data_IF_575806978321
#
_entry.id   IF_575806978321
#
_cell.length_a   1.000
_cell.length_b   1.000
_cell.length_c   1.000
_cell.angle_alpha   90.00
_cell.angle_beta   90.00
_cell.angle_gamma   90.00
#
_symmetry.space_group_name_H-M   'P 1'
#
loop_
_entity.id
_entity.type
_entity.pdbx_description
1 polymer ?
#
# COMPACT_ATOMS: atom_id res chain seq x y z
N UNK A 1 12.42 2.76 18.18
CA UNK A 1 13.10 3.63 17.35
C UNK A 1 14.33 3.28 16.40
N UNK A 2 14.54 1.81 15.75
CA UNK A 2 15.87 1.29 15.51
C UNK A 2 15.23 0.97 14.05
N UNK A 3 13.97 1.04 13.42
CA UNK A 3 14.12 1.17 11.75
C UNK A 3 14.15 2.35 11.02
N UNK A 4 14.96 2.28 10.04
CA UNK A 4 15.35 3.25 8.78
C UNK A 4 14.72 3.17 7.89
N UNK A 5 14.79 4.47 7.18
CA UNK A 5 13.56 4.39 5.85
C UNK A 5 13.99 3.22 4.34
N UNK A 6 14.98 2.80 4.39
CA UNK A 6 15.96 2.14 3.30
C UNK A 6 15.36 0.47 3.94
N UNK A 7 15.68 0.43 5.08
CA UNK A 7 15.28 -0.83 6.03
C UNK A 7 13.80 -0.82 5.84
N UNK A 8 12.26 -0.55 5.91
CA UNK A 8 11.52 0.07 6.24
C UNK A 8 10.95 -0.41 4.64
N UNK A 9 11.31 0.48 3.11
CA UNK A 9 10.98 0.22 1.87
C UNK A 9 11.27 -1.53 1.72
N UNK A 10 12.40 -1.94 1.96
CA UNK A 10 12.77 -3.59 1.93
C UNK A 10 12.24 -4.71 2.56
N UNK A 11 11.82 -4.26 3.58
CA UNK A 11 10.41 -5.14 4.65
C UNK A 11 9.98 -6.29 3.85
N UNK A 12 10.04 -7.52 4.23
CA UNK A 12 9.67 -8.46 3.52
C UNK A 12 8.08 -8.69 4.00
N UNK A 13 6.73 -9.51 3.53
CA UNK A 13 5.60 -9.67 3.59
C UNK A 13 5.46 -10.51 4.86
N UNK A 14 4.33 -10.61 5.74
CA UNK A 14 4.22 -11.68 7.04
C UNK A 14 3.09 -12.91 6.94
N UNK A 15 3.25 -13.20 5.74
CA UNK A 15 2.57 -14.37 5.35
C UNK A 15 3.07 -15.35 5.91
N UNK A 16 2.01 -16.15 6.88
CA UNK A 16 2.43 -17.49 7.69
C UNK A 16 3.50 -18.65 6.98
N UNK A 17 3.13 -18.42 6.16
CA UNK A 17 3.68 -19.89 4.97
C UNK A 17 5.26 -19.35 4.57
N UNK A 18 5.41 -18.00 4.48
CA UNK A 18 6.84 -17.29 3.95
C UNK A 18 7.88 -17.61 5.26
N UNK A 19 7.17 -17.56 6.45
CA UNK A 19 7.89 -17.55 7.44
C UNK A 19 7.57 -18.90 8.39
N UNK A 20 7.41 -19.89 7.87
CA UNK A 20 7.64 -21.16 8.49
C UNK A 20 8.75 -21.93 7.61
N UNK A 21 9.60 -21.61 7.72
CA UNK A 21 10.64 -23.12 7.17
C UNK A 21 10.46 -23.93 6.35
N UNK A 22 9.85 -24.76 7.00
CA UNK A 22 9.33 -26.45 6.67
C UNK A 22 8.15 -26.11 5.54
N UNK A 23 7.55 -24.78 5.45
CA UNK A 23 6.68 -24.95 4.13
C UNK A 23 6.98 -24.57 2.82
N UNK A 24 6.64 -24.87 1.74
CA UNK A 24 6.80 -24.99 0.19
C UNK A 24 6.52 -23.42 0.14
N UNK A 25 6.91 -22.74 -0.73
CA UNK A 25 6.58 -21.19 -1.26
C UNK A 25 7.71 -20.58 -1.93
N UNK A 26 6.73 -20.43 -3.41
CA UNK A 26 7.61 -19.69 -4.19
C UNK A 26 8.51 -18.12 -4.39
N UNK A 27 7.97 -17.63 -2.80
CA UNK A 27 8.57 -16.65 -2.70
C UNK A 27 10.03 -17.39 -1.98
N UNK A 28 10.46 -18.04 -1.41
CA UNK A 28 11.28 -18.53 -0.77
C UNK A 28 12.31 -19.86 -1.62
N UNK A 29 11.38 -20.34 -2.12
CA UNK A 29 11.65 -21.29 -3.39
C UNK A 29 10.86 -21.76 -4.33
N UNK A 30 11.04 -20.64 -5.82
CA UNK A 30 10.75 -20.51 -6.68
C UNK A 30 9.97 -22.16 -7.34
N UNK A 31 9.31 -22.50 -7.73
CA UNK A 31 8.49 -23.53 -8.21
C UNK A 31 8.14 -24.89 -7.11
N UNK A 32 8.23 -23.88 -5.92
CA UNK A 32 7.48 -24.78 -4.86
C UNK A 32 5.76 -25.08 -4.50
N UNK A 33 5.55 -23.49 -5.07
CA UNK A 33 3.82 -23.41 -5.03
C UNK A 33 3.55 -22.18 -3.83
N UNK A 34 2.02 -22.25 -3.77
CA UNK A 34 1.43 -21.04 -3.40
C UNK A 34 0.99 -21.73 -1.88
N UNK A 35 0.92 -22.49 -1.03
CA UNK A 35 -0.02 -23.08 0.31
C UNK A 35 -0.82 -22.03 0.61
N UNK A 36 -0.64 -20.65 0.11
CA UNK A 36 -1.68 -19.77 1.02
C UNK A 36 -3.31 -19.74 -0.19
N UNK A 37 -3.33 -19.91 -1.33
CA UNK A 37 -4.03 -20.03 -2.40
C UNK A 37 -5.10 -21.21 -1.65
N UNK A 38 -4.87 -22.10 -0.87
CA UNK A 38 -6.06 -23.01 -0.95
C UNK A 38 -5.72 -22.87 0.59
N UNK A 39 -4.87 -22.30 1.56
CA UNK A 39 -4.81 -22.17 2.80
C UNK A 39 -5.62 -21.48 3.54
N UNK A 40 -4.94 -20.79 4.80
CA UNK A 40 -5.37 -19.65 5.65
C UNK A 40 -4.88 -18.48 4.76
N UNK A 41 -5.71 -17.61 4.33
CA UNK A 41 -5.39 -16.65 3.35
C UNK A 41 -5.98 -15.26 3.96
N UNK A 42 -6.19 -15.07 5.31
CA UNK A 42 -6.99 -14.04 6.01
C UNK A 42 -6.45 -12.64 5.22
N UNK A 43 -5.13 -12.83 5.78
CA UNK A 43 -4.07 -11.65 5.48
C UNK A 43 -3.48 -11.32 4.12
N UNK A 44 -3.74 -12.01 3.52
CA UNK A 44 -3.26 -11.82 2.20
C UNK A 44 -3.94 -11.01 1.07
N UNK A 45 -3.45 -10.97 0.01
CA UNK A 45 -3.74 -9.61 -1.32
C UNK A 45 -5.17 -9.99 -1.58
N UNK A 46 -5.85 -8.87 -2.24
CA UNK A 46 -7.07 -9.43 -2.88
C UNK A 46 -7.07 -8.37 -4.22
N UNK A 47 -5.98 -7.90 -4.50
CA UNK A 47 -5.63 -6.89 -5.80
C UNK A 47 -4.08 -7.24 -6.21
N UNK A 48 -4.01 -7.59 -7.43
CA UNK A 48 -2.51 -7.70 -7.94
C UNK A 48 -1.83 -9.20 -8.15
N UNK A 49 -2.40 -9.52 -7.63
CA UNK A 49 -2.18 -11.40 -7.33
C UNK A 49 -2.00 -12.01 -8.44
N UNK A 50 -0.96 -13.02 -8.09
CA UNK A 50 -0.75 -13.82 -9.53
C UNK A 50 -1.13 -15.58 -8.93
N UNK A 51 -0.92 -16.97 -9.72
CA UNK A 51 -1.14 -17.94 -9.54
C UNK A 51 -0.12 -18.65 -8.85
N UNK A 52 0.79 -17.35 -8.73
CA UNK A 52 2.31 -17.87 -7.94
C UNK A 52 2.28 -17.52 -6.80
N UNK A 53 1.77 -15.96 -6.11
CA UNK A 53 2.10 -15.83 -4.50
C UNK A 53 0.62 -14.70 -4.71
N UNK A 54 0.26 -14.83 -3.11
CA UNK A 54 -0.87 -13.98 -2.69
C UNK A 54 -0.58 -13.02 -1.86
N UNK A 55 0.69 -12.95 -1.58
CA UNK A 55 1.34 -12.04 -0.43
C UNK A 55 0.96 -10.54 -0.48
N UNK A 56 1.03 -9.84 0.73
CA UNK A 56 0.53 -8.40 0.79
C UNK A 56 2.25 -8.06 1.13
N UNK A 57 2.78 -6.19 0.51
CA UNK A 57 3.51 -5.61 0.94
C UNK A 57 2.63 -5.02 2.43
N UNK A 58 3.75 -5.30 3.50
CA UNK A 58 3.12 -4.57 5.04
C UNK A 58 3.28 -3.36 4.92
N UNK A 59 4.28 -2.59 4.92
CA UNK A 59 4.02 -1.16 4.99
C UNK A 59 3.62 -0.36 4.54
N UNK A 60 3.38 0.46 5.85
CA UNK A 60 2.24 1.62 5.81
C UNK A 60 2.86 2.56 5.59
N UNK A 61 4.15 3.01 5.69
CA UNK A 61 5.30 4.27 5.07
C UNK A 61 4.86 4.24 3.33
N UNK A 62 5.53 2.81 2.80
CA UNK A 62 5.20 2.67 1.77
C UNK A 62 4.01 3.33 0.87
N UNK A 63 2.74 3.32 1.34
CA UNK A 63 1.83 3.57 0.86
C UNK A 63 1.60 5.17 1.02
N UNK A 64 1.83 5.81 2.20
CA UNK A 64 2.65 7.38 2.13
C UNK A 64 3.10 7.43 0.67
N UNK A 65 4.04 6.93 0.94
CA UNK A 65 5.09 7.68 0.06
C UNK A 65 4.46 7.36 -1.64
N UNK A 66 4.01 6.16 -1.99
CA UNK A 66 2.92 5.63 -2.75
C UNK A 66 2.02 6.73 -3.31
N UNK A 67 1.42 7.43 -2.39
CA UNK A 67 0.45 8.58 -2.87
C UNK A 67 1.21 9.76 -2.87
N UNK A 68 1.83 10.09 -2.20
CA UNK A 68 2.79 11.61 -2.33
C UNK A 68 3.65 11.68 -3.36
N UNK A 69 4.25 10.95 -4.56
CA UNK A 69 4.36 10.34 -6.13
C UNK A 69 6.80 10.56 -5.45
N UNK A 70 7.01 9.87 -4.45
CA UNK A 70 7.86 9.82 -4.15
C UNK A 70 9.14 9.09 -5.24
N UNK A 71 10.71 9.80 -4.86
CA UNK A 71 11.75 9.05 -5.95
C UNK A 71 12.73 8.37 -4.48
N UNK A 72 13.27 7.14 -5.33
CA UNK A 72 14.38 6.40 -4.48
C UNK A 72 15.25 6.71 -4.92
N UNK A 73 16.43 7.20 -4.40
CA UNK A 73 17.25 7.16 -4.92
C UNK A 73 18.28 6.14 -5.20
N UNK A 74 19.09 5.78 -5.03
CA UNK A 74 20.16 4.39 -5.31
C UNK A 74 21.50 4.96 -5.90
N UNK A 75 22.67 4.30 -4.80
CA UNK A 75 23.67 4.26 -5.37
C UNK A 75 24.55 2.63 -5.59
N UNK A 76 24.89 2.34 -6.49
CA UNK A 76 25.68 1.27 -6.93
C UNK A 76 26.89 1.45 -7.52
N UNK A 77 28.02 0.21 -7.43
CA UNK A 77 29.71 0.65 -7.62
C UNK A 77 29.91 1.07 -9.48
N UNK A 78 28.39 1.36 -10.36
CA UNK A 78 28.49 1.48 -11.33
C UNK A 78 27.74 3.05 -11.97
N UNK A 79 27.36 3.90 -11.09
CA UNK A 79 26.89 5.13 -10.50
C UNK A 79 25.43 4.99 -9.84
N UNK A 80 24.75 5.97 -9.57
CA UNK A 80 23.79 6.08 -9.40
C UNK A 80 22.54 6.80 -9.98
N UNK A 81 21.51 5.93 -9.70
CA UNK A 81 20.18 6.17 -10.56
C UNK A 81 19.54 6.63 -9.60
N UNK A 82 17.83 6.69 -10.00
CA UNK A 82 16.51 7.07 -9.10
C UNK A 82 15.65 6.19 -9.87
N UNK A 83 14.80 5.48 -8.98
CA UNK A 83 13.37 5.33 -9.34
C UNK A 83 12.23 5.92 -8.85
N UNK A 84 11.00 6.13 -9.52
CA UNK A 84 9.66 6.85 -9.28
C UNK A 84 9.39 5.19 -8.19
N UNK A 85 8.71 5.95 -7.05
CA UNK A 85 8.35 4.95 -6.02
C UNK A 85 6.94 3.93 -6.20
N UNK A 86 6.07 4.67 -7.77
CA UNK A 86 5.36 3.50 -8.40
C UNK A 86 6.24 2.31 -8.85
N UNK A 87 7.03 2.36 -9.48
CA UNK A 87 8.25 1.40 -10.18
C UNK A 87 9.10 1.07 -9.37
N UNK A 88 9.17 1.03 -7.89
CA UNK A 88 9.98 0.59 -6.38
C UNK A 88 9.73 -0.73 -6.54
N UNK A 89 8.61 -0.63 -5.78
CA UNK A 89 7.61 -2.64 -5.65
C UNK A 89 7.16 -3.17 -6.80
N UNK A 90 7.16 -4.49 -6.77
CA UNK A 90 7.11 -5.19 -8.56
C UNK A 90 5.46 -5.91 -7.84
N UNK A 91 5.02 -5.96 -8.61
CA UNK A 91 3.41 -7.40 -8.56
C UNK A 91 4.06 -8.33 -8.62
N UNK A 92 3.65 -9.91 -7.98
CA UNK A 92 4.11 -10.99 -8.15
C UNK A 92 4.83 -11.60 -9.57
N UNK A 93 4.01 -11.50 -10.25
CA UNK A 93 3.93 -12.36 -11.29
C UNK A 93 4.32 -13.54 -11.58
N UNK A 94 5.29 -14.44 -12.09
CA UNK A 94 6.33 -15.55 -12.51
C UNK A 94 7.19 -15.57 -11.10
N UNK A 95 8.06 -14.19 -11.05
CA UNK A 95 8.92 -14.35 -9.84
C UNK A 95 8.38 -13.74 -8.50
N UNK A 96 7.63 -14.22 -7.87
CA UNK A 96 7.16 -13.94 -6.47
C UNK A 96 8.33 -13.48 -5.38
N UNK A 97 9.36 -14.69 -5.87
CA UNK A 97 11.08 -14.16 -4.58
C UNK A 97 11.88 -12.47 -4.80
N UNK A 98 10.99 -11.57 -5.99
CA UNK A 98 11.77 -10.65 -5.69
C UNK A 98 10.53 -9.20 -5.64
N UNK A 99 10.53 -8.94 -4.32
CA UNK A 99 9.28 -7.66 -3.80
C UNK A 99 9.88 -6.57 -4.59
N UNK A 100 10.99 -6.16 -4.93
CA UNK A 100 11.39 -4.47 -5.83
C UNK A 100 12.23 -4.78 -7.02
N UNK A 101 12.38 -3.72 -7.22
CA UNK A 101 13.76 -3.37 -8.86
C UNK A 101 14.83 -2.90 -8.62
N UNK A 102 15.70 -3.30 -7.15
CA UNK A 102 16.53 -3.22 -6.95
C UNK A 102 17.26 -4.28 -7.61
N UNK A 103 18.87 -3.62 -8.47
CA UNK A 103 19.69 -4.84 -9.03
C UNK A 103 20.50 -5.21 -7.70
N UNK A 104 21.11 -6.51 -7.84
CA UNK A 104 21.93 -6.99 -6.74
C UNK A 104 23.21 -5.52 -6.44
N UNK A 105 23.59 -5.43 -5.65
CA UNK A 105 24.95 -4.51 -5.21
C UNK A 105 23.90 -2.65 -5.14
N UNK A 106 23.00 -2.65 -5.02
CA UNK A 106 22.61 -1.31 -5.35
C UNK A 106 21.66 -1.19 -3.64
N UNK A 107 22.39 0.17 -3.45
CA UNK A 107 22.17 0.69 -1.38
C UNK A 107 21.29 2.10 -2.18
N UNK A 108 19.86 2.29 -1.55
CA UNK A 108 19.22 3.06 -0.94
C UNK A 108 19.78 3.87 -0.18
N UNK A 109 19.75 5.31 -1.25
CA UNK A 109 20.37 6.44 -0.77
C UNK A 109 19.80 7.17 0.54
N UNK A 110 18.56 8.00 -0.50
CA UNK A 110 17.70 8.98 0.64
C UNK A 110 16.30 8.19 -0.16
N UNK A 111 15.52 9.04 0.18
CA UNK A 111 13.97 9.18 -0.35
C UNK A 111 13.48 10.86 -0.70
N UNK A 112 13.27 10.89 -2.30
CA UNK A 112 12.86 12.60 -2.51
C UNK A 112 11.40 12.51 -2.67
N UNK A 113 10.65 13.66 -1.57
CA UNK A 113 9.30 14.22 -1.79
C UNK A 113 9.15 15.21 -2.91
N UNK A 114 8.07 15.39 -3.52
CA UNK A 114 7.70 16.74 -4.26
C UNK A 114 7.70 17.76 -3.14
N UNK A 115 8.19 18.72 -4.14
CA UNK A 115 8.32 20.49 -3.09
C UNK A 115 6.78 21.03 -2.32
N UNK A 116 5.88 20.34 -2.96
CA UNK A 116 4.25 20.66 -3.06
C UNK A 116 3.40 19.64 -2.21
N UNK A 117 3.09 19.38 -1.55
CA UNK A 117 2.79 18.45 -0.62
C UNK A 117 1.12 18.79 -0.31
N UNK A 118 0.30 18.28 0.26
CA UNK A 118 -1.14 17.90 0.72
C UNK A 118 -1.35 18.75 2.21
N UNK A 119 -0.68 19.65 2.70
CA UNK A 119 -0.47 19.85 3.85
C UNK A 119 -1.89 20.14 4.74
N UNK A 120 -3.07 20.61 3.85
CA UNK A 120 -4.29 21.17 4.32
C UNK A 120 -5.13 19.84 4.28
N UNK A 121 -5.31 19.09 3.27
CA UNK A 121 -6.00 18.24 2.72
C UNK A 121 -5.54 16.23 2.87
N UNK A 122 -5.56 15.84 4.09
CA UNK A 122 -4.76 14.66 4.50
C UNK A 122 -5.12 13.44 5.52
N UNK A 123 -4.85 12.47 4.96
CA UNK A 123 -5.34 11.34 6.20
C UNK A 123 -4.58 9.89 6.08
N UNK A 124 -4.40 9.45 7.01
CA UNK A 124 -3.82 7.71 6.85
C UNK A 124 -4.94 7.06 7.95
N UNK A 125 -5.44 6.40 7.25
CA UNK A 125 -6.70 5.39 8.04
C UNK A 125 -5.86 4.13 8.31
N UNK A 126 -5.43 3.26 8.91
CA UNK A 126 -5.29 1.86 9.19
C UNK A 126 -6.17 0.79 10.18
N UNK A 127 -6.90 0.13 9.23
CA UNK A 127 -7.60 -1.06 9.63
C UNK A 127 -6.94 -1.94 10.25
N UNK A 128 -7.09 -2.70 11.40
CA UNK A 128 -6.60 -3.83 12.24
C UNK A 128 -7.38 -4.23 13.47
N UNK A 129 -7.12 -5.79 13.54
CA UNK A 129 -7.95 -6.52 14.36
C UNK A 129 -7.80 -5.76 16.18
N UNK A 130 -6.88 -5.27 15.94
CA UNK A 130 -6.46 -4.83 17.70
C UNK A 130 -5.97 -3.41 17.65
N UNK A 131 -5.49 -2.55 19.01
CA UNK A 131 -5.76 -0.69 18.50
C UNK A 131 -4.13 -0.68 18.33
N UNK A 132 -3.17 -1.69 18.94
CA UNK A 132 -1.74 -1.24 18.72
C UNK A 132 -0.77 -2.54 18.20
N UNK A 133 0.19 -2.27 17.68
CA UNK A 133 1.31 -3.34 17.35
C UNK A 133 0.55 -4.45 15.98
N UNK A 134 -0.28 -4.14 15.26
CA UNK A 134 -0.73 -5.03 13.86
C UNK A 134 -0.33 -4.09 12.96
N UNK A 135 -0.18 -4.81 11.77
CA UNK A 135 -0.41 -4.77 10.51
C UNK A 135 -1.30 -4.35 10.31
N UNK A 136 -1.80 -3.84 8.89
CA UNK A 136 -3.55 -3.56 8.11
C UNK A 136 -3.59 -4.48 7.52
N UNK A 137 -4.76 -4.60 8.19
CA UNK A 137 -5.73 -5.69 7.42
C UNK A 137 -5.99 -5.00 6.25
N UNK A 138 -6.75 -3.61 6.12
CA UNK A 138 -6.86 -2.57 4.75
C UNK A 138 -5.96 -1.21 5.69
N UNK A 139 -5.23 -1.04 5.02
CA UNK A 139 -4.80 0.83 4.73
C UNK A 139 -5.18 2.04 3.94
N UNK A 140 -5.24 3.21 4.14
CA UNK A 140 -5.74 3.99 2.82
C UNK A 140 -5.20 5.45 3.31
N UNK A 141 -3.83 5.72 2.46
CA UNK A 141 -3.57 6.76 2.12
C UNK A 141 -4.54 7.95 0.80
N UNK A 142 -4.66 8.66 1.71
CA UNK A 142 -5.75 10.18 0.90
C UNK A 142 -5.07 11.58 0.49
N UNK A 143 -5.26 11.93 0.11
CA UNK A 143 -4.46 13.92 -0.32
C UNK A 143 -5.08 14.14 -1.19
N UNK A 144 -5.64 15.72 -1.17
CA UNK A 144 -6.60 16.31 -1.88
C UNK A 144 -5.57 17.65 -1.85
N UNK A 145 -5.49 17.98 -2.72
CA UNK A 145 -5.90 19.81 -3.27
C UNK A 145 -6.91 20.20 -3.57
N UNK A 146 -8.00 21.29 -2.81
CA UNK A 146 -8.90 21.47 -3.41
C UNK A 146 -9.05 23.18 -3.61
N UNK A 147 -9.60 23.54 -4.67
CA UNK A 147 -9.84 24.54 -5.54
C UNK A 147 -11.40 25.03 -5.12
N UNK A 148 -11.91 26.04 -4.41
CA UNK A 148 -13.70 26.43 -3.63
C UNK A 148 -13.79 24.91 -3.11
N UNK A 149 -14.62 24.28 -3.83
CA UNK A 149 -15.22 22.96 -3.13
C UNK A 149 -15.39 21.82 -4.00
N UNK A 150 -14.33 22.01 -5.32
CA UNK A 150 -13.82 20.93 -6.24
C UNK A 150 -12.34 20.93 -6.00
N UNK A 151 -12.18 19.38 -5.70
CA UNK A 151 -11.03 18.63 -5.83
C UNK A 151 -10.24 18.88 -7.32
N UNK A 152 -9.24 19.89 -7.13
CA UNK A 152 -8.08 19.91 -8.13
C UNK A 152 -7.17 18.81 -8.83
N UNK A 153 -6.90 18.34 -7.55
CA UNK A 153 -5.85 16.75 -7.09
C UNK A 153 -6.05 15.93 -6.44
N UNK A 154 -6.13 14.80 -6.71
CA UNK A 154 -6.29 13.73 -5.47
C UNK A 154 -5.27 12.73 -5.76
N UNK A 155 -4.83 12.09 -4.19
CA UNK A 155 -4.03 10.77 -4.13
C UNK A 155 -5.02 10.21 -3.46
N UNK A 156 -4.65 8.62 -3.89
CA UNK A 156 -5.54 7.76 -3.22
C UNK A 156 -4.65 6.08 -3.18
N UNK A 157 -4.07 5.63 -2.02
CA UNK A 157 -3.00 5.18 -2.01
C UNK A 157 -3.55 3.60 -0.99
N UNK A 158 -3.72 2.27 -1.35
CA UNK A 158 -4.26 1.19 -0.28
C UNK A 158 -2.79 0.24 0.19
N UNK A 159 -2.80 0.12 1.82
CA UNK A 159 -1.89 -1.20 1.97
C UNK A 159 -2.95 -2.35 2.37
N UNK A 160 -2.31 -3.25 2.75
CA UNK A 160 -2.44 -4.86 3.03
C UNK A 160 -3.42 -5.62 1.91
N UNK A 161 -3.80 -4.97 0.54
CA UNK A 161 -4.82 -5.61 -0.10
C UNK A 161 -3.77 -5.61 -1.70
N UNK A 162 -2.68 -5.82 -1.77
CA UNK A 162 -1.64 -6.28 -2.44
C UNK A 162 -0.13 -6.50 -2.50
N UNK A 163 0.50 -6.86 -3.05
CA UNK A 163 1.97 -6.78 -3.34
C UNK A 163 2.90 -5.83 -3.45
N UNK A 164 2.46 -4.79 -3.26
CA UNK A 164 2.58 -3.78 -3.44
C UNK A 164 1.79 -2.44 -3.18
N UNK A 165 1.90 -1.37 -2.13
CA UNK A 165 1.22 0.10 -2.66
C UNK A 165 0.67 0.12 -3.79
N UNK A 166 -1.02 0.11 -2.92
CA UNK A 166 -2.12 -0.09 -4.45
C UNK A 166 -2.32 1.30 -4.67
N UNK A 167 -2.07 1.90 -5.63
CA UNK A 167 -2.65 3.63 -6.84
C UNK A 167 -3.25 2.85 -7.35
N UNK A 168 -4.39 3.55 -7.89
CA UNK A 168 -5.40 4.24 -9.10
C UNK A 168 -5.33 5.66 -9.49
N UNK A 169 -4.44 5.85 -10.55
CA UNK A 169 -3.99 6.71 -11.23
C UNK A 169 -5.75 7.53 -11.98
N UNK A 170 -6.28 6.48 -12.23
CA UNK A 170 -7.60 6.43 -13.30
C UNK A 170 -8.55 6.95 -11.82
N UNK A 171 -8.73 6.17 -10.87
CA UNK A 171 -9.68 7.05 -9.49
C UNK A 171 -9.45 8.46 -9.32
N UNK A 172 -7.90 8.59 -9.41
CA UNK A 172 -7.75 9.90 -8.36
C UNK A 172 -7.67 11.45 -10.21
N UNK A 173 -7.82 11.05 -11.38
CA UNK A 173 -8.47 11.68 -12.42
C UNK A 173 -10.08 11.40 -12.29
N UNK A 174 -10.76 10.56 -11.70
CA UNK A 174 -12.75 10.22 -11.78
C UNK A 174 -12.16 11.42 -10.80
N UNK A 175 -11.72 11.71 -9.37
CA UNK A 175 -12.27 12.59 -8.46
C UNK A 175 -11.55 13.98 -8.90
N UNK A 176 -11.76 14.76 -10.24
CA UNK A 176 -10.83 16.16 -10.04
C UNK A 176 -12.57 16.49 -11.19
N UNK A 177 -12.26 18.11 -10.30
CA UNK A 177 -13.07 18.64 -10.49
C UNK A 177 -14.73 18.01 -9.76
N UNK A 178 -14.65 17.36 -8.99
CA UNK A 178 -15.78 16.81 -7.90
C UNK A 178 -15.58 17.38 -6.58
N UNK A 179 -16.51 17.22 -5.98
CA UNK A 179 -16.18 17.40 -4.16
C UNK A 179 -16.49 16.21 -3.87
N UNK A 180 -15.59 16.40 -2.69
CA UNK A 180 -15.06 15.97 -1.68
C UNK A 180 -16.57 15.37 -1.36
N UNK A 181 -17.07 13.83 -1.51
CA UNK A 181 -18.55 13.41 -0.98
C UNK A 181 -18.41 11.83 -1.02
N UNK A 182 -19.43 11.25 0.05
CA UNK A 182 -19.31 9.83 -0.03
C UNK A 182 -19.69 8.92 -1.27
N UNK A 183 -20.38 10.15 -2.25
CA UNK A 183 -21.25 8.91 -3.26
C UNK A 183 -19.45 9.39 -4.24
N UNK A 184 -19.17 10.43 -4.53
CA UNK A 184 -17.84 10.35 -5.19
C UNK A 184 -16.35 9.51 -4.63
N UNK A 185 -16.45 9.05 -3.55
CA UNK A 185 -15.54 9.13 -3.22
C UNK A 185 -15.94 6.77 -3.20
N UNK A 186 -17.26 7.16 -3.15
CA UNK A 186 -17.67 5.46 -3.08
C UNK A 186 -17.39 4.95 -4.74
N UNK A 187 -17.91 5.80 -5.73
CA UNK A 187 -17.41 5.20 -7.42
C UNK A 187 -16.01 5.58 -7.87
N UNK A 188 -15.10 6.32 -7.15
CA UNK A 188 -14.19 6.29 -6.78
C UNK A 188 -13.12 4.73 -6.23
N UNK A 189 -13.81 4.05 -5.28
CA UNK A 189 -13.32 2.84 -4.54
C UNK A 189 -13.53 1.90 -5.93
N UNK A 190 -14.89 1.80 -6.22
CA UNK A 190 -15.24 1.19 -7.22
C UNK A 190 -14.34 1.05 -8.51
N UNK A 191 -13.77 1.88 -8.92
CA UNK A 191 -12.55 2.08 -9.72
C UNK A 191 -11.15 1.42 -9.25
N UNK A 192 -11.11 1.79 -8.15
CA UNK A 192 -9.42 1.29 -7.55
C UNK A 192 -9.55 0.22 -7.61
N UNK A 193 -11.33 -0.84 -6.94
CA UNK A 193 -11.09 -1.82 -6.59
C UNK A 193 -11.28 -2.99 -7.86
N UNK A 194 -11.54 -2.25 -8.84
CA UNK A 194 -11.38 -3.35 -10.58
C UNK A 194 -10.39 -4.38 -10.28
N UNK A 195 -10.75 -5.85 -10.54
CA UNK A 195 -10.29 -6.50 -10.81
C UNK A 195 -9.86 -7.18 -9.39
N UNK A 196 -10.48 -6.60 -8.32
CA UNK A 196 -10.12 -7.37 -6.92
C UNK A 196 -10.72 -8.45 -6.86
N UNK A 197 -10.17 -9.61 -5.93
CA UNK A 197 -10.76 -11.23 -6.01
C UNK A 197 -10.06 -11.46 -4.47
N UNK A 198 -10.90 -12.57 -3.58
CA UNK A 198 -10.54 -13.15 -2.45
C UNK A 198 -10.57 -14.36 -3.06
N UNK A 199 -10.03 -15.44 -1.56
CA UNK A 199 -9.77 -16.27 -1.87
C UNK A 199 -10.65 -17.17 -0.39
N UNK A 200 -11.37 -16.51 0.02
CA UNK A 200 -12.17 -17.27 0.90
C UNK A 200 -11.90 -16.43 2.16
N UNK A 201 -11.03 -16.93 3.12
CA UNK A 201 -10.65 -15.88 4.51
C UNK A 201 -10.64 -14.38 4.00
N UNK A 202 -10.12 -13.90 3.06
CA UNK A 202 -9.72 -12.85 3.04
C UNK A 202 -10.89 -11.67 1.82
N UNK A 203 -11.96 -12.53 1.96
CA UNK A 203 -13.33 -11.81 0.80
C UNK A 203 -13.65 -10.44 1.80
N UNK A 204 -13.73 -10.64 2.66
CA UNK A 204 -13.96 -9.18 3.63
C UNK A 204 -13.75 -8.04 3.47
N UNK A 205 -12.28 -8.15 2.69
CA UNK A 205 -11.21 -7.08 2.76
C UNK A 205 -11.96 -6.24 1.48
N UNK A 206 -12.71 -6.91 0.44
CA UNK A 206 -13.35 -5.54 -0.43
C UNK A 206 -14.43 -4.82 -0.15
N UNK A 207 -14.92 -5.25 0.77
CA UNK A 207 -16.12 -4.72 1.18
C UNK A 207 -15.31 -3.65 2.45
N UNK A 208 -14.69 -3.83 3.12
CA UNK A 208 -13.50 -3.20 4.19
C UNK A 208 -12.84 -1.61 3.34
N UNK A 209 -12.31 -2.30 2.21
CA UNK A 209 -11.77 -1.28 1.42
C UNK A 209 -12.57 -0.37 1.00
N UNK A 210 -13.41 -0.62 0.35
CA UNK A 210 -14.76 0.66 -0.41
C UNK A 210 -14.83 1.23 0.70
N UNK A 211 -15.54 0.52 1.85
CA UNK A 211 -15.63 1.64 3.44
C UNK A 211 -14.29 2.58 4.30
N UNK A 212 -13.56 1.70 4.08
CA UNK A 212 -12.14 2.58 4.56
C UNK A 212 -11.75 3.35 4.05
N UNK A 213 -11.67 3.06 2.24
CA UNK A 213 -11.81 4.55 1.11
C UNK A 213 -12.48 5.74 0.88
N UNK A 214 -13.94 5.69 1.43
CA UNK A 214 -15.13 6.43 1.77
C UNK A 214 -15.07 7.29 3.10
N UNK A 215 -14.33 6.61 4.28
CA UNK A 215 -13.98 7.36 5.48
C UNK A 215 -12.76 7.80 5.30
N UNK A 216 -11.86 7.76 4.92
CA UNK A 216 -10.75 8.12 4.55
C UNK A 216 -10.16 9.34 4.12
N UNK A 217 -11.28 9.23 2.92
CA UNK A 217 -11.10 10.28 1.85
C UNK A 217 -12.14 11.78 2.58
N UNK A 218 -13.02 11.53 3.87
CA UNK A 218 -13.76 12.63 4.70
C UNK A 218 -12.97 13.12 5.43
N UNK A 219 -12.59 12.08 6.46
CA UNK A 219 -11.56 12.76 7.14
C UNK A 219 -9.89 13.02 6.99
N UNK A 220 -10.01 12.83 5.31
CA UNK A 220 -9.20 14.10 4.81
C UNK A 220 -9.06 15.23 4.77
N UNK A 221 -10.69 15.97 4.73
CA UNK A 221 -11.07 17.02 4.96
C UNK A 221 -10.43 17.77 6.25
N UNK A 222 -10.62 16.85 7.36
CA UNK A 222 -10.25 17.33 8.72
C UNK A 222 -9.07 16.52 9.60
N UNK A 223 -7.65 16.84 9.12
CA UNK A 223 -6.65 16.15 9.59
C UNK A 223 -6.49 16.03 10.80
N UNK A 224 -6.85 16.77 11.64
CA UNK A 224 -6.91 17.05 13.33
C UNK A 224 -7.65 16.18 13.65
N UNK A 225 -8.98 15.56 12.96
CA UNK A 225 -9.60 14.38 13.60
C UNK A 225 -8.94 13.04 13.60
N UNK A 226 -7.65 13.08 12.88
CA UNK A 226 -7.01 12.35 13.11
C UNK A 226 -6.66 12.07 14.50
N UNK A 227 -7.25 10.76 15.22
CA UNK A 227 -6.83 10.02 16.67
C UNK A 227 -5.35 9.69 16.36
N UNK A 228 -4.51 10.33 16.90
CA UNK A 228 -2.69 9.94 17.53
C UNK A 228 -3.24 8.30 17.38
N UNK A 229 -1.94 7.33 17.06
CA UNK A 229 -1.91 6.09 17.02
C UNK A 229 -1.90 5.89 18.74
N UNK A 230 -2.21 4.94 18.91
CA UNK A 230 -1.96 4.12 20.48
C UNK A 230 -0.21 4.76 21.01
N UNK A 231 -0.82 5.73 21.73
CA UNK A 231 0.44 6.32 22.78
C UNK A 231 1.37 5.42 23.37
N UNK A 232 2.83 5.31 23.25
CA UNK A 232 3.89 4.16 23.80
C UNK A 232 3.32 3.51 25.05
N UNK A 233 3.26 2.79 25.57
CA UNK A 233 2.89 2.17 26.71
C UNK A 233 4.35 2.87 27.20
N UNK A 234 3.93 3.74 28.61
CA UNK A 234 5.08 4.26 29.73
C UNK A 234 6.06 3.09 30.10
#
# INVERSE_FOLDING_TARGET
>A
NMASNGGNLLQRTRCYYFYDSEIDCNKKNPGSGCPALNGYNRIHAILGTSEHCIAVFPSDMCVALAALDATVNIASLTGNRSIPFKDFHRLPGDKPNLDNNLNPGELITSIDLPQKGFAENHSYLKLRDRHSYAFALVSVATAFTIEGDKISEARIALGGVAHKPWRSQEAEEFLKGKNVNAENLAQAADIILIGAKGFGHNDFKIKLAKKAIIRNGLMALNPESQLPGAQPSE
#
